data_IF_741507418439
#
_entry.id   IF_741507418439
#
_cell.length_a   1.000
_cell.length_b   1.000
_cell.length_c   1.000
_cell.angle_alpha   90.00
_cell.angle_beta   90.00
_cell.angle_gamma   90.00
#
_symmetry.space_group_name_H-M   'P 1'
#
loop_
_entity.id
_entity.type
_entity.pdbx_description
1 polymer ?
#
# COMPACT_ATOMS: atom_id res chain seq x y z
N UNK A 1 -4.52 -3.37 74.33
CA UNK A 1 -5.43 -4.07 74.74
C UNK A 1 -5.88 -4.98 73.83
N UNK A 2 -4.75 -6.29 73.84
CA UNK A 2 -5.28 -7.45 74.92
C UNK A 2 -5.84 -8.36 73.90
N UNK A 3 -4.99 -9.61 73.87
CA UNK A 3 -5.42 -10.96 73.83
C UNK A 3 -6.95 -11.76 73.32
N UNK A 4 -7.20 -13.00 72.65
CA UNK A 4 -6.25 -13.86 72.72
C UNK A 4 -6.20 -14.76 71.42
N UNK A 5 -5.08 -15.98 71.88
CA UNK A 5 -4.85 -16.99 71.16
C UNK A 5 -6.65 -18.46 71.68
N UNK A 6 -6.18 -18.70 70.86
CA UNK A 6 -6.67 -20.33 71.42
C UNK A 6 -6.00 -21.62 70.27
N UNK A 7 -5.33 -22.42 70.66
CA UNK A 7 -4.90 -23.53 69.26
C UNK A 7 -5.07 -24.52 70.37
N UNK A 8 -4.65 -26.12 69.98
CA UNK A 8 -5.26 -26.70 69.14
C UNK A 8 -6.16 -27.98 69.70
N UNK A 9 -6.48 -29.38 68.19
CA UNK A 9 -6.77 -30.53 68.68
C UNK A 9 -6.79 -31.44 67.16
N UNK A 10 -5.79 -31.96 66.86
CA UNK A 10 -5.07 -33.28 67.17
C UNK A 10 -6.54 -34.17 66.15
N UNK A 11 -6.09 -35.28 65.41
CA UNK A 11 -6.26 -36.58 65.16
C UNK A 11 -6.70 -37.01 64.09
N UNK A 12 -6.37 -37.60 62.49
CA UNK A 12 -6.81 -38.85 62.75
C UNK A 12 -6.13 -39.24 61.01
N UNK A 13 -4.91 -39.76 61.16
CA UNK A 13 -4.42 -40.70 59.66
C UNK A 13 -5.69 -41.20 59.29
N UNK A 14 -5.73 -41.44 57.78
CA UNK A 14 -6.48 -42.57 57.04
C UNK A 14 -5.83 -42.49 55.38
N UNK A 15 -5.14 -43.48 54.94
CA UNK A 15 -4.80 -44.16 53.61
C UNK A 15 -4.90 -43.27 52.99
N UNK A 16 -3.73 -43.68 51.84
CA UNK A 16 -3.77 -42.81 50.07
C UNK A 16 -4.44 -44.37 49.88
N UNK A 17 -4.74 -44.07 48.97
CA UNK A 17 -4.23 -45.18 47.77
C UNK A 17 -2.71 -44.28 46.31
N UNK A 18 -2.40 -44.69 46.18
CA UNK A 18 -1.52 -44.63 44.99
C UNK A 18 -2.46 -44.62 43.98
N UNK A 19 -2.21 -43.50 42.82
CA UNK A 19 -2.66 -43.64 41.37
C UNK A 19 -1.51 -42.76 41.04
N UNK A 20 -0.20 -43.68 40.23
CA UNK A 20 0.12 -42.98 39.19
C UNK A 20 -0.57 -43.09 38.30
N UNK A 21 -0.13 -41.55 37.22
CA UNK A 21 -0.93 -41.19 36.11
C UNK A 21 -0.23 -40.42 35.90
N UNK A 22 1.13 -39.94 35.06
CA UNK A 22 1.64 -39.11 34.44
C UNK A 22 0.76 -39.01 32.99
N UNK A 23 0.10 -37.45 33.35
CA UNK A 23 -0.41 -36.84 32.62
C UNK A 23 -0.03 -35.57 32.16
N UNK A 24 1.00 -35.38 31.34
CA UNK A 24 1.56 -34.32 31.17
C UNK A 24 0.84 -33.21 30.18
N UNK A 25 0.86 -32.07 30.69
CA UNK A 25 0.23 -31.15 30.28
C UNK A 25 -0.24 -30.99 28.61
N UNK A 26 -1.02 -31.59 28.21
CA UNK A 26 -1.36 -31.95 26.50
C UNK A 26 -1.43 -30.34 26.43
N UNK A 27 -0.23 -29.99 25.42
CA UNK A 27 -0.28 -29.04 24.57
C UNK A 27 -1.31 -29.46 23.46
N UNK A 28 -2.37 -28.80 23.39
CA UNK A 28 -3.31 -28.37 22.11
C UNK A 28 -2.24 -27.63 21.42
N UNK A 29 -1.59 -27.34 20.96
CA UNK A 29 -0.98 -26.58 19.91
C UNK A 29 -2.15 -26.66 18.83
N UNK A 30 -2.91 -25.50 19.31
CA UNK A 30 -3.37 -24.63 17.46
C UNK A 30 -2.52 -25.18 16.71
N UNK A 31 -2.72 -25.84 16.41
CA UNK A 31 -2.20 -25.85 14.94
C UNK A 31 -2.88 -24.65 13.76
N UNK A 32 -2.10 -23.64 13.84
CA UNK A 32 -2.42 -22.52 12.93
C UNK A 32 -2.78 -23.47 11.32
N UNK A 33 -4.19 -23.38 11.26
CA UNK A 33 -4.29 -23.92 10.56
C UNK A 33 -3.70 -22.85 8.55
N UNK A 34 -2.27 -23.98 8.31
CA UNK A 34 -1.84 -23.22 7.51
C UNK A 34 -3.05 -23.32 6.40
N UNK A 35 -2.83 -22.37 5.59
CA UNK A 35 -3.65 -21.97 4.08
C UNK A 35 -3.47 -23.59 3.39
N UNK A 36 -3.97 -23.84 2.49
CA UNK A 36 -3.68 -25.00 2.28
C UNK A 36 -2.92 -24.55 0.81
N UNK A 37 -1.51 -25.50 0.77
CA UNK A 37 0.00 -24.90 -0.16
C UNK A 37 -0.48 -25.11 -2.02
N UNK A 38 -1.83 -25.82 -1.91
CA UNK A 38 -2.02 -26.63 -3.17
C UNK A 38 -3.31 -25.33 -3.83
N UNK A 39 -2.51 -24.46 -4.59
CA UNK A 39 -2.97 -23.59 -5.23
C UNK A 39 -3.71 -24.79 -6.77
N UNK A 40 -4.69 -25.35 -6.81
CA UNK A 40 -4.97 -25.74 -7.93
C UNK A 40 -4.84 -25.11 -9.31
N UNK A 41 -4.62 -25.82 -10.77
CA UNK A 41 -4.18 -24.96 -11.58
C UNK A 41 -5.82 -24.29 -11.78
N UNK A 42 -6.97 -24.70 -11.84
CA UNK A 42 -8.21 -24.07 -11.50
C UNK A 42 -8.37 -22.60 -10.49
N UNK A 43 -7.74 -22.61 -9.63
CA UNK A 43 -7.21 -21.52 -8.52
C UNK A 43 -6.91 -20.23 -9.49
N UNK A 44 -5.20 -20.98 -9.96
CA UNK A 44 -4.59 -19.90 -10.84
C UNK A 44 -5.60 -19.95 -12.02
N UNK A 45 -5.78 -20.10 -12.65
CA UNK A 45 -6.50 -19.99 -13.72
C UNK A 45 -7.83 -18.65 -13.35
N UNK A 46 -8.50 -18.99 -12.42
CA UNK A 46 -9.45 -18.01 -11.94
C UNK A 46 -9.06 -16.78 -11.47
N UNK A 47 -7.73 -16.63 -11.09
CA UNK A 47 -6.66 -15.48 -10.65
C UNK A 47 -6.67 -14.74 -11.56
N UNK A 48 -6.15 -15.40 -12.70
CA UNK A 48 -5.54 -14.94 -13.68
C UNK A 48 -6.32 -14.41 -14.57
N UNK A 49 -8.14 -15.33 -14.86
CA UNK A 49 -9.15 -14.35 -15.29
C UNK A 49 -9.97 -13.43 -14.38
N UNK A 50 -9.62 -13.48 -13.66
CA UNK A 50 -10.03 -12.05 -12.35
C UNK A 50 -9.22 -10.85 -12.76
N UNK A 51 -8.12 -11.26 -13.08
CA UNK A 51 -6.74 -10.06 -13.55
C UNK A 51 -7.46 -9.64 -14.85
N UNK A 52 -7.01 -10.11 -15.87
CA UNK A 52 -7.58 -10.04 -17.44
C UNK A 52 -8.29 -9.43 -17.10
N UNK A 53 -9.90 -9.82 -16.55
CA UNK A 53 -11.24 -8.87 -16.21
C UNK A 53 -10.84 -7.35 -16.12
N UNK A 54 -10.35 -7.05 -14.82
CA UNK A 54 -10.36 -5.58 -14.14
C UNK A 54 -8.99 -5.00 -14.98
N UNK A 55 -8.13 -5.56 -15.60
CA UNK A 55 -7.30 -4.95 -16.61
C UNK A 55 -7.98 -4.86 -17.40
N UNK A 56 -9.00 -5.37 -18.34
CA UNK A 56 -9.97 -5.17 -19.72
C UNK A 56 -11.14 -3.84 -19.25
N UNK A 57 -11.24 -3.62 -17.82
CA UNK A 57 -12.09 -2.70 -17.55
C UNK A 57 -11.25 -1.31 -17.12
N UNK A 58 -9.98 -1.60 -16.77
CA UNK A 58 -9.10 -0.51 -16.69
C UNK A 58 -9.21 0.34 -18.33
N UNK A 59 -9.01 -0.46 -19.32
CA UNK A 59 -8.46 -0.03 -20.58
C UNK A 59 -10.04 0.51 -20.45
N UNK A 60 -11.19 -0.15 -20.54
CA UNK A 60 -12.43 0.81 -20.85
C UNK A 60 -12.32 1.82 -20.25
N UNK A 61 -11.79 2.01 -18.81
CA UNK A 61 -12.08 3.45 -18.00
C UNK A 61 -11.32 4.39 -18.48
N UNK A 62 -9.67 4.14 -18.26
CA UNK A 62 -8.83 4.94 -18.98
C UNK A 62 -8.33 4.74 -20.32
N UNK A 63 -8.69 4.38 -20.60
CA UNK A 63 -8.15 3.56 -22.54
C UNK A 63 -7.86 5.12 -23.53
N UNK A 64 -7.88 6.17 -23.10
CA UNK A 64 -7.87 7.49 -24.05
C UNK A 64 -6.76 7.56 -24.70
N UNK A 65 -6.71 8.27 -25.71
CA UNK A 65 -5.23 8.46 -26.99
C UNK A 65 -4.28 9.30 -25.56
N UNK A 66 -3.32 8.93 -25.45
CA UNK A 66 -2.11 9.45 -25.33
C UNK A 66 -1.76 10.86 -25.89
N UNK A 67 -1.24 11.94 -25.18
CA UNK A 67 -1.11 11.93 -23.49
C UNK A 67 -2.61 11.90 -22.91
N UNK A 68 -2.38 11.73 -21.91
CA UNK A 68 -3.42 11.78 -20.85
C UNK A 68 -2.52 12.64 -19.54
N UNK A 69 -3.73 13.31 -18.83
CA UNK A 69 -2.92 14.76 -17.92
C UNK A 69 -1.51 14.80 -17.63
N UNK A 70 -1.31 14.19 -16.77
CA UNK A 70 0.07 14.12 -16.49
C UNK A 70 1.58 13.46 -17.46
N UNK A 71 0.37 12.92 -18.14
CA UNK A 71 1.46 11.76 -19.05
C UNK A 71 2.80 12.59 -19.85
N UNK A 72 2.31 14.15 -20.38
CA UNK A 72 3.17 14.44 -21.22
C UNK A 72 4.13 15.07 -20.58
N UNK A 73 4.08 15.19 -19.11
CA UNK A 73 5.69 15.43 -17.85
C UNK A 73 6.21 14.39 -17.37
N UNK A 74 5.75 13.33 -17.36
CA UNK A 74 6.44 12.05 -17.22
C UNK A 74 7.27 11.48 -18.34
N UNK A 75 6.50 11.40 -19.42
CA UNK A 75 6.81 10.70 -20.20
C UNK A 75 8.26 11.42 -21.04
N UNK A 76 8.28 12.48 -21.26
CA UNK A 76 8.53 14.16 -21.91
C UNK A 76 9.92 13.48 -20.62
N UNK A 77 9.56 13.88 -19.76
CA UNK A 77 10.89 13.96 -18.94
C UNK A 77 11.95 12.67 -18.69
N UNK A 78 10.99 11.57 -18.83
CA UNK A 78 11.70 9.98 -18.49
C UNK A 78 12.24 10.28 -20.33
N UNK A 79 11.90 10.53 -21.36
CA UNK A 79 12.63 10.45 -22.43
C UNK A 79 14.28 11.23 -22.71
N UNK A 80 13.84 12.72 -21.86
CA UNK A 80 15.08 13.78 -21.98
C UNK A 80 16.19 12.89 -20.59
N UNK A 81 15.60 12.27 -19.88
CA UNK A 81 16.76 11.48 -18.97
C UNK A 81 17.30 10.13 -19.47
N UNK A 82 17.39 9.92 -20.53
CA UNK A 82 18.32 8.91 -21.72
C UNK A 82 18.62 9.78 -23.34
N UNK A 83 17.64 11.00 -23.13
CA UNK A 83 18.41 11.63 -24.38
C UNK A 83 18.48 13.09 -24.02
N UNK A 84 19.02 13.50 -23.29
CA UNK A 84 19.51 15.20 -23.31
C UNK A 84 19.64 16.20 -23.95
N UNK A 85 19.65 15.67 -25.33
CA UNK A 85 19.65 16.56 -26.47
C UNK A 85 17.76 17.02 -26.66
N UNK A 86 17.46 15.95 -26.57
CA UNK A 86 15.97 16.11 -27.28
C UNK A 86 15.48 17.46 -26.31
N UNK A 87 14.76 18.25 -26.35
CA UNK A 87 14.41 19.36 -26.25
C UNK A 87 15.36 19.94 -25.76
N UNK A 88 16.18 20.31 -25.50
CA UNK A 88 17.73 21.07 -24.69
C UNK A 88 17.80 22.18 -24.10
N UNK A 89 16.63 22.51 -24.73
CA UNK A 89 15.94 24.48 -24.12
C UNK A 89 14.98 24.80 -23.18
N UNK A 90 14.69 23.39 -22.97
CA UNK A 90 13.29 23.32 -21.81
C UNK A 90 13.14 22.94 -20.39
N UNK A 91 13.03 24.32 -19.66
CA UNK A 91 13.43 24.25 -18.07
C UNK A 91 13.33 22.90 -17.10
N UNK A 92 11.96 22.66 -17.65
CA UNK A 92 10.95 21.53 -16.84
C UNK A 92 11.75 20.18 -17.32
N UNK A 93 12.22 19.97 -18.37
CA UNK A 93 13.25 18.86 -18.61
C UNK A 93 14.55 18.54 -17.80
N UNK A 94 14.93 20.05 -17.60
CA UNK A 94 16.15 20.11 -17.12
C UNK A 94 16.13 20.26 -15.51
N UNK A 95 14.84 20.36 -15.05
CA UNK A 95 14.64 20.51 -13.36
C UNK A 95 15.62 18.98 -12.80
N UNK A 96 15.63 18.65 -12.13
CA UNK A 96 15.54 17.30 -10.98
C UNK A 96 15.11 16.28 -11.20
N UNK A 97 15.44 15.09 -11.09
CA UNK A 97 15.07 13.96 -11.55
C UNK A 97 13.65 13.12 -10.53
N UNK A 98 12.52 13.68 -10.07
CA UNK A 98 12.18 13.08 -8.77
C UNK A 98 11.66 11.91 -8.95
N UNK A 99 11.53 11.08 -10.14
CA UNK A 99 10.70 9.71 -10.63
C UNK A 99 12.06 8.98 -10.87
N UNK A 100 13.23 9.04 -10.42
CA UNK A 100 14.33 8.55 -11.10
C UNK A 100 14.04 7.07 -11.39
N UNK A 101 13.61 5.85 -10.37
CA UNK A 101 13.38 4.57 -11.02
C UNK A 101 12.78 4.41 -11.90
N UNK A 102 11.08 5.05 -12.30
CA UNK A 102 10.47 5.08 -13.20
C UNK A 102 11.54 6.03 -14.55
N UNK A 103 12.02 6.98 -14.33
CA UNK A 103 12.44 7.60 -15.77
C UNK A 103 13.74 6.27 -16.04
N UNK A 104 14.77 5.48 -15.05
CA UNK A 104 15.13 4.46 -15.78
C UNK A 104 14.51 2.97 -16.02
N UNK A 105 13.63 2.63 -15.86
CA UNK A 105 12.84 1.48 -16.29
C UNK A 105 11.63 2.22 -17.44
N UNK A 106 10.42 2.71 -16.74
CA UNK A 106 9.69 2.47 -18.26
C UNK A 106 10.11 3.80 -19.31
N UNK A 107 10.98 4.88 -18.77
CA UNK A 107 11.60 5.75 -19.88
C UNK A 107 12.97 5.28 -20.48
N UNK A 108 13.53 4.51 -20.28
CA UNK A 108 14.20 3.52 -20.88
C UNK A 108 13.63 2.64 -22.18
N UNK A 109 12.43 2.72 -22.40
CA UNK A 109 11.64 2.01 -23.50
C UNK A 109 11.51 3.23 -24.40
N UNK A 110 11.87 4.37 -24.58
CA UNK A 110 11.95 5.59 -25.51
C UNK A 110 13.36 5.49 -26.28
N UNK A 111 14.11 4.40 -26.25
CA UNK A 111 15.60 4.29 -27.10
C UNK A 111 14.81 3.49 -27.98
N UNK A 112 14.09 2.94 -27.35
CA UNK A 112 12.97 1.70 -29.03
C UNK A 112 12.03 1.96 -29.52
N UNK A 113 11.05 2.99 -28.48
CA UNK A 113 9.89 3.33 -29.14
C UNK A 113 9.51 4.89 -29.10
N UNK A 114 8.75 4.69 -30.09
CA UNK A 114 8.04 6.38 -29.82
C UNK A 114 7.20 6.76 -28.66
N UNK A 115 7.10 7.75 -28.52
CA UNK A 115 6.46 8.64 -26.56
C UNK A 115 4.84 7.67 -26.92
N UNK A 116 4.32 7.63 -27.77
CA UNK A 116 2.65 7.50 -28.07
C UNK A 116 2.76 5.57 -27.45
N UNK A 117 3.83 4.60 -28.34
CA UNK A 117 3.71 3.49 -27.91
C UNK A 117 4.47 3.09 -26.64
N UNK A 118 5.54 4.24 -26.03
CA UNK A 118 5.98 3.81 -24.70
C UNK A 118 4.56 3.92 -23.79
N UNK A 119 4.00 5.16 -24.23
CA UNK A 119 2.49 5.49 -22.96
C UNK A 119 1.87 3.96 -23.20
N UNK A 120 1.49 3.45 -24.15
CA UNK A 120 0.60 2.56 -24.21
C UNK A 120 1.28 1.37 -23.35
N UNK A 121 2.36 0.91 -23.88
CA UNK A 121 3.34 0.05 -22.74
C UNK A 121 3.53 -0.02 -20.78
N UNK A 122 3.97 1.39 -20.76
CA UNK A 122 3.59 1.63 -19.58
C UNK A 122 2.31 1.81 -19.01
N UNK A 123 1.01 2.06 -19.85
CA UNK A 123 -0.16 1.89 -19.36
C UNK A 123 -0.75 0.67 -18.70
N UNK A 124 -0.91 -0.24 -19.95
CA UNK A 124 -0.56 -1.54 -19.89
C UNK A 124 0.08 -1.93 -19.00
N UNK A 125 1.10 -1.87 -18.35
CA UNK A 125 1.85 -2.75 -17.33
C UNK A 125 2.07 -2.31 -16.03
N UNK A 126 1.26 -0.82 -15.77
CA UNK A 126 0.43 -0.20 -14.77
C UNK A 126 -0.76 -0.41 -14.63
N UNK A 127 -1.40 -0.74 -14.96
CA UNK A 127 -2.78 -1.53 -15.12
C UNK A 127 -2.80 -2.81 -14.66
N UNK A 128 -2.30 -3.62 -15.41
CA UNK A 128 -1.57 -5.21 -14.80
C UNK A 128 -1.42 -5.50 -13.90
N UNK A 129 0.03 -4.66 -13.39
CA UNK A 129 0.56 -4.42 -11.93
C UNK A 129 -0.36 -4.18 -10.71
N UNK A 130 -1.28 -3.12 -11.37
CA UNK A 130 -2.65 -2.98 -9.84
C UNK A 130 -3.37 -4.38 -10.20
N UNK A 131 -3.99 -4.27 -10.50
CA UNK A 131 -4.92 -5.72 -11.01
C UNK A 131 -4.48 -6.72 -10.57
N UNK A 132 -3.69 -7.18 -10.97
CA UNK A 132 -2.73 -8.42 -9.93
C UNK A 132 -2.70 -8.17 -8.63
N UNK A 133 -2.00 -6.99 -8.03
CA UNK A 133 -2.05 -6.83 -6.79
C UNK A 133 -3.55 -6.28 -6.15
N UNK A 134 -4.58 -5.80 -6.56
CA UNK A 134 -5.41 -5.69 -6.29
C UNK A 134 -5.79 -7.49 -5.86
N UNK A 135 -6.01 -8.30 -6.56
CA UNK A 135 -6.44 -9.87 -7.19
C UNK A 135 -5.94 -10.40 -5.62
N UNK A 136 -4.39 -10.26 -5.57
CA UNK A 136 -3.84 -11.04 -4.79
C UNK A 136 -4.16 -10.27 -3.53
N UNK A 137 -4.57 -9.05 -3.19
CA UNK A 137 -5.12 -8.38 -2.04
C UNK A 137 -6.54 -9.07 -1.53
N UNK A 138 -7.20 -9.05 -2.30
CA UNK A 138 -8.87 -9.46 -2.42
C UNK A 138 -8.64 -11.16 -1.85
N UNK A 139 -7.80 -11.86 -2.72
CA UNK A 139 -7.88 -13.33 -2.19
C UNK A 139 -6.99 -13.41 -1.07
N UNK A 140 -6.17 -12.70 -0.24
CA UNK A 140 -5.86 -12.50 0.80
C UNK A 140 -6.62 -12.60 2.19
N UNK A 141 -7.55 -11.41 2.04
CA UNK A 141 -9.03 -11.71 2.76
C UNK A 141 -10.08 -12.64 2.53
N UNK A 142 -10.38 -13.03 1.00
CA UNK A 142 -10.81 -14.11 0.72
C UNK A 142 -10.71 -15.18 -0.26
N UNK A 143 -11.49 -16.49 0.00
CA UNK A 143 -11.09 -17.00 -1.26
C UNK A 143 -12.55 -17.44 -2.43
N UNK A 144 -13.51 -16.21 -2.31
CA UNK A 144 -14.75 -16.08 -3.17
C UNK A 144 -14.53 -15.81 -4.44
N UNK A 145 -14.66 -16.56 -4.85
CA UNK A 145 -14.57 -15.95 -6.60
C UNK A 145 -15.40 -14.88 -6.78
N UNK A 146 -14.62 -14.11 -7.70
CA UNK A 146 -15.77 -12.60 -8.31
C UNK A 146 -15.62 -11.29 -7.01
N UNK A 147 -15.17 -11.67 -5.78
CA UNK A 147 -15.13 -10.59 -4.92
C UNK A 147 -14.29 -9.52 -5.29
N UNK A 148 -12.88 -9.91 -5.98
CA UNK A 148 -11.74 -8.81 -6.65
C UNK A 148 -12.56 -8.32 -8.13
N UNK A 149 -13.46 -8.86 -8.70
CA UNK A 149 -13.77 -7.89 -9.43
C UNK A 149 -14.71 -6.96 -9.43
N UNK A 150 -16.11 -7.61 -8.08
CA UNK A 150 -16.91 -6.75 -7.44
C UNK A 150 -16.24 -5.25 -6.69
N UNK A 151 -15.15 -5.90 -6.34
CA UNK A 151 -14.65 -4.66 -5.17
C UNK A 151 -13.43 -3.80 -6.27
N UNK A 152 -13.21 -4.07 -7.77
CA UNK A 152 -12.21 -3.36 -8.58
C UNK A 152 -13.12 -2.03 -9.06
N UNK A 153 -14.49 -2.87 -9.44
CA UNK A 153 -15.50 -1.62 -10.31
C UNK A 153 -15.78 -0.86 -8.91
N UNK A 154 -16.10 -1.39 -7.30
CA UNK A 154 -16.89 0.17 -6.85
C UNK A 154 -15.34 0.42 -6.27
N UNK A 155 -14.42 0.10 -6.30
CA UNK A 155 -13.07 1.10 -6.33
C UNK A 155 -12.74 2.38 -7.20
N UNK A 156 -13.11 2.04 -8.77
CA UNK A 156 -13.11 2.69 -10.05
C UNK A 156 -14.17 4.07 -9.72
N UNK A 157 -15.51 3.43 -9.29
CA UNK A 157 -16.66 4.65 -8.51
C UNK A 157 -15.98 5.01 -7.86
N UNK A 158 -15.32 4.15 -6.36
CA UNK A 158 -14.70 5.29 -5.53
C UNK A 158 -13.47 6.54 -6.07
N UNK A 159 -12.99 5.88 -7.25
CA UNK A 159 -11.62 6.77 -7.95
C UNK A 159 -12.31 7.58 -8.47
N UNK A 160 -13.54 7.73 -8.88
CA UNK A 160 -14.08 8.70 -9.63
C UNK A 160 -14.92 9.64 -8.75
N UNK A 161 -15.78 9.22 -8.53
CA UNK A 161 -16.70 9.90 -7.69
C UNK A 161 -16.41 10.58 -5.78
N UNK A 162 -15.23 9.63 -5.03
CA UNK A 162 -15.33 9.30 -4.25
C UNK A 162 -13.79 10.12 -3.54
N UNK A 163 -12.94 10.55 -4.04
CA UNK A 163 -11.66 11.34 -3.84
C UNK A 163 -11.91 12.96 -3.33
N UNK A 164 -11.06 12.72 -2.95
CA UNK A 164 -11.02 13.93 -2.14
C UNK A 164 -10.12 15.30 -2.51
N UNK A 165 -9.02 15.22 -3.28
CA UNK A 165 -7.63 15.71 -3.79
C UNK A 165 -7.77 15.97 -5.46
N UNK A 166 -8.83 15.25 -6.15
CA UNK A 166 -8.95 15.19 -7.27
C UNK A 166 -8.04 13.78 -7.90
N UNK A 167 -7.07 13.05 -7.10
CA UNK A 167 -6.14 12.26 -7.56
C UNK A 167 -6.61 10.61 -8.19
N UNK A 168 -6.25 10.46 -8.78
CA UNK A 168 -6.33 9.19 -9.52
C UNK A 168 -5.19 8.03 -9.68
N UNK A 169 -5.85 7.14 -9.24
CA UNK A 169 -5.12 6.00 -9.79
C UNK A 169 -4.87 4.62 -11.03
N UNK A 170 -5.99 4.88 -11.64
CA UNK A 170 -6.14 4.33 -13.27
C UNK A 170 -6.45 5.34 -13.97
N UNK A 171 -5.41 5.31 -14.84
CA UNK A 171 -5.66 6.50 -15.68
C UNK A 171 -3.63 6.32 -16.58
N UNK A 172 -3.52 7.67 -17.38
CA UNK A 172 -1.99 7.59 -18.32
C UNK A 172 -1.21 7.08 -17.44
N UNK A 173 -0.10 6.74 -17.70
CA UNK A 173 0.99 6.10 -16.71
C UNK A 173 1.89 7.21 -16.29
N UNK A 174 1.81 6.73 -15.57
CA UNK A 174 2.83 7.37 -14.32
C UNK A 174 3.32 7.03 -13.13
N UNK A 175 4.46 7.16 -12.27
CA UNK A 175 5.00 6.88 -11.63
C UNK A 175 4.10 5.98 -10.35
N UNK A 176 3.57 6.97 -9.90
CA UNK A 176 2.28 6.45 -8.75
C UNK A 176 1.45 5.55 -9.27
N UNK A 177 0.98 4.98 -10.77
CA UNK A 177 0.27 3.74 -10.54
C UNK A 177 1.32 2.10 -10.44
N UNK A 178 2.09 2.27 -10.75
CA UNK A 178 3.36 1.53 -10.37
C UNK A 178 3.30 1.16 -8.66
N UNK A 179 3.63 2.58 -8.05
CA UNK A 179 3.68 2.27 -6.69
C UNK A 179 2.09 1.99 -6.15
N UNK A 180 1.20 2.15 -6.39
CA UNK A 180 -0.32 1.58 -6.02
C UNK A 180 -0.43 -0.21 -6.08
N UNK A 181 0.38 -0.83 -7.55
CA UNK A 181 0.18 -2.05 -7.90
C UNK A 181 1.04 -2.68 -6.40
N UNK A 182 1.90 -2.20 -6.21
CA UNK A 182 3.18 -2.45 -5.22
C UNK A 182 2.30 -2.63 -3.84
N UNK A 183 2.05 -1.39 -3.58
CA UNK A 183 0.95 -1.10 -2.55
C UNK A 183 -0.03 -2.22 -2.27
N UNK A 184 -0.70 -2.90 -3.29
CA UNK A 184 -1.62 -3.60 -2.87
C UNK A 184 -1.09 -5.45 -2.68
N UNK A 185 0.22 -5.35 -3.33
CA UNK A 185 0.77 -6.76 -3.27
C UNK A 185 1.43 -6.41 -1.40
N UNK A 186 1.92 -5.71 -0.75
CA UNK A 186 2.71 -5.23 0.42
C UNK A 186 1.10 -5.47 1.45
N UNK A 187 -0.12 -5.07 0.92
CA UNK A 187 -1.06 -5.40 2.01
C UNK A 187 -2.10 -6.55 1.73
N UNK A 188 -1.87 -7.15 0.75
CA UNK A 188 -2.41 -8.48 0.83
C UNK A 188 -1.08 -9.26 1.57
N UNK A 189 0.04 -9.37 1.68
CA UNK A 189 1.18 -9.90 2.56
C UNK A 189 0.95 -9.12 4.15
N UNK A 190 0.89 -8.01 4.59
CA UNK A 190 0.19 -7.68 5.72
C UNK A 190 -0.66 -8.36 6.09
N UNK A 191 -2.16 -8.56 5.55
CA UNK A 191 -3.22 -9.51 5.87
C UNK A 191 -2.99 -10.93 6.21
N UNK A 192 -2.24 -11.42 5.31
CA UNK A 192 -1.66 -12.44 6.05
C UNK A 192 -0.24 -12.52 6.96
N UNK A 193 -0.10 -11.43 7.25
CA UNK A 193 0.63 -11.38 8.34
C UNK A 193 2.31 -11.99 8.14
N UNK A 194 2.42 -11.84 7.15
CA UNK A 194 3.86 -11.81 5.89
C UNK A 194 4.99 -10.38 6.37
N UNK A 195 5.02 -9.53 7.58
CA UNK A 195 5.86 -7.93 7.30
C UNK A 195 7.10 -8.47 6.71
N UNK A 196 8.06 -9.27 6.66
CA UNK A 196 8.91 -9.31 5.73
C UNK A 196 8.78 -8.67 4.47
N UNK A 197 7.68 -9.79 3.74
CA UNK A 197 7.70 -9.25 2.16
C UNK A 197 6.90 -8.38 2.30
N UNK A 198 6.21 -7.86 2.82
CA UNK A 198 5.17 -6.55 3.10
C UNK A 198 6.24 -4.94 3.07
N UNK A 199 7.35 -5.16 3.86
CA UNK A 199 8.00 -3.95 3.88
C UNK A 199 9.05 -4.14 2.44
N UNK A 200 9.64 -5.11 2.15
CA UNK A 200 10.18 -4.95 0.35
C UNK A 200 9.09 -4.54 -0.60
N UNK A 201 7.93 -4.68 -0.76
CA UNK A 201 6.98 -4.11 -1.34
C UNK A 201 6.47 -2.90 -1.53
N UNK A 202 6.51 -2.39 0.01
CA UNK A 202 6.25 -1.05 0.45
C UNK A 202 7.20 -0.09 0.12
N UNK A 203 8.82 -0.89 0.05
CA UNK A 203 10.02 -0.33 -0.16
C UNK A 203 9.93 -0.03 -1.98
N UNK A 204 9.31 -0.93 -2.54
CA UNK A 204 9.48 -0.40 -4.04
C UNK A 204 8.32 0.56 -4.63
N UNK A 205 7.65 0.66 -3.79
CA UNK A 205 6.41 1.44 -3.48
C UNK A 205 7.27 3.15 -3.65
N UNK A 206 7.75 3.09 -2.33
CA UNK A 206 8.46 4.33 -2.51
C UNK A 206 9.43 4.61 -3.50
N UNK A 207 10.50 3.46 -4.03
CA UNK A 207 11.25 3.69 -5.00
C UNK A 207 10.59 4.35 -6.56
N UNK A 208 9.28 3.98 -6.51
CA UNK A 208 8.68 4.23 -7.52
C UNK A 208 7.92 5.90 -7.20
N UNK A 209 7.33 6.29 -5.95
CA UNK A 209 6.63 6.79 -5.72
C UNK A 209 6.79 7.31 -4.33
N UNK A 210 7.70 8.46 -4.03
CA UNK A 210 8.28 8.59 -2.58
C UNK A 210 6.95 9.07 -1.62
N UNK A 211 6.25 9.92 -2.05
CA UNK A 211 4.88 10.57 -1.24
C UNK A 211 4.02 9.08 -1.19
N UNK A 212 3.48 8.31 -2.14
CA UNK A 212 2.33 7.12 -1.75
C UNK A 212 3.06 6.32 -0.75
N UNK A 213 4.74 5.45 -1.46
CA UNK A 213 5.35 4.73 -0.08
C UNK A 213 5.55 5.28 0.71
N UNK A 214 6.09 6.70 0.96
CA UNK A 214 6.07 7.20 2.33
C UNK A 214 5.08 7.21 3.17
N UNK A 215 3.80 7.81 2.93
CA UNK A 215 2.49 7.73 3.63
C UNK A 215 2.00 5.92 3.63
N UNK A 216 2.40 5.04 3.00
CA UNK A 216 2.17 3.71 3.00
C UNK A 216 2.57 2.97 4.39
N UNK A 217 4.29 3.70 3.92
CA UNK A 217 4.97 3.33 5.13
C UNK A 217 4.58 3.78 6.56
N UNK A 218 4.09 4.87 6.71
CA UNK A 218 3.72 5.76 7.85
C UNK A 218 2.80 4.70 8.45
N UNK A 219 1.42 4.66 7.92
CA UNK A 219 0.16 3.93 8.13
C UNK A 219 0.30 2.22 8.60
N UNK A 220 1.79 1.95 7.80
CA UNK A 220 1.68 0.73 8.28
C UNK A 220 2.86 0.38 9.26
N UNK A 221 3.22 0.88 9.67
CA UNK A 221 4.09 1.00 11.26
C UNK A 221 3.15 1.59 12.56
N UNK A 222 2.55 2.37 11.84
CA UNK A 222 1.04 2.52 13.13
C UNK A 222 0.21 0.89 13.26
N UNK A 223 0.28 0.31 12.17
CA UNK A 223 -0.46 -0.98 11.96
C UNK A 223 0.22 -2.43 12.85
N UNK A 224 1.59 -1.85 12.15
CA UNK A 224 2.62 -2.99 13.49
C UNK A 224 2.83 -2.49 14.64
N UNK A 225 2.94 -1.05 14.89
CA UNK A 225 3.23 -0.69 16.37
C UNK A 225 1.94 -1.32 17.10
N UNK A 226 0.37 -1.02 16.73
CA UNK A 226 -0.65 -1.04 17.23
C UNK A 226 -0.75 -2.59 17.64
N UNK A 227 -0.05 -3.73 17.07
CA UNK A 227 -0.07 -5.33 18.12
C UNK A 227 0.84 -6.19 16.61
N UNK A 228 1.13 -5.67 15.52
CA UNK A 228 1.46 -7.11 14.22
C UNK A 228 3.01 -7.21 15.04
N UNK A 229 3.50 -6.09 15.89
CA UNK A 229 5.20 -6.49 16.18
C UNK A 229 5.33 -7.87 17.36
N UNK A 230 4.51 -8.39 18.01
CA UNK A 230 3.88 -9.22 18.90
C UNK A 230 3.35 -10.43 18.41
N UNK A 231 3.31 -10.85 16.94
CA UNK A 231 2.98 -11.96 16.54
C UNK A 231 4.22 -12.74 15.57
N UNK A 232 5.66 -11.71 15.18
CA UNK A 232 6.30 -11.54 14.41
C UNK A 232 7.76 -12.15 15.01
N UNK A 233 8.78 -12.50 14.52
CA UNK A 233 10.25 -13.03 14.62
C UNK A 233 10.66 -11.68 14.40
N UNK A 234 11.61 -10.80 15.62
CA UNK A 234 12.08 -9.79 15.34
C UNK A 234 13.24 -9.80 14.21
N UNK A 235 13.83 -10.50 14.02
CA UNK A 235 15.22 -10.73 13.00
C UNK A 235 14.80 -10.40 11.29
N UNK A 236 14.10 -11.78 11.36
CA UNK A 236 13.61 -11.72 10.08
C UNK A 236 12.42 -10.38 9.38
N UNK A 237 11.85 -9.73 10.43
CA UNK A 237 11.10 -8.57 10.02
C UNK A 237 12.10 -7.53 10.13
N UNK A 238 12.74 -7.51 10.43
CA UNK A 238 14.29 -6.46 10.51
C UNK A 238 15.03 -6.46 8.88
N UNK A 239 15.01 -7.42 8.60
CA UNK A 239 15.41 -8.08 7.28
C UNK A 239 15.07 -7.14 6.55
N UNK A 240 13.54 -7.36 6.66
CA UNK A 240 12.57 -6.80 5.89
C UNK A 240 12.48 -5.22 5.77
N UNK A 241 12.60 -5.08 6.48
CA UNK A 241 12.80 -3.56 6.99
C UNK A 241 14.16 -3.10 6.35
N UNK A 242 15.03 -3.71 6.55
CA UNK A 242 16.09 -3.02 5.75
C UNK A 242 16.43 -3.00 4.02
N UNK A 243 16.13 -4.08 3.65
CA UNK A 243 15.97 -4.62 2.44
C UNK A 243 14.54 -3.18 1.60
N UNK A 244 13.50 -3.23 2.50
CA UNK A 244 12.50 -2.37 1.94
C UNK A 244 12.88 -0.76 2.16
N UNK A 245 14.36 -0.91 3.45
CA UNK A 245 14.47 0.66 3.71
C UNK A 245 15.17 0.75 2.27
N UNK A 246 16.55 0.01 1.98
CA UNK A 246 17.38 0.65 0.81
C UNK A 246 16.67 0.42 -0.47
N UNK A 247 15.63 -0.07 -0.90
CA UNK A 247 14.62 -0.06 -1.97
C UNK A 247 14.05 1.19 -1.65
N UNK A 248 13.27 2.03 -0.45
CA UNK A 248 12.65 3.26 -0.85
C UNK A 248 13.95 4.71 -0.83
N UNK A 249 15.03 4.18 -0.53
CA UNK A 249 16.31 4.82 -0.88
C UNK A 249 16.75 5.57 -2.55
N UNK A 250 15.81 4.65 -3.36
CA UNK A 250 15.94 5.36 -5.07
C UNK A 250 14.81 5.50 -5.27
N UNK A 251 13.94 6.26 -4.49
CA UNK A 251 13.04 7.37 -4.71
C UNK A 251 13.29 8.67 -3.57
N UNK A 252 13.57 8.45 -2.86
CA UNK A 252 13.77 9.04 -1.31
C UNK A 252 15.02 10.03 -1.38
N UNK A 253 16.13 9.29 -1.96
CA UNK A 253 17.70 9.98 -2.34
C UNK A 253 17.41 10.86 -3.86
N UNK A 254 16.66 11.21 -5.06
CA UNK A 254 16.34 11.82 -5.47
C UNK A 254 15.10 12.93 -5.41
N UNK A 255 14.32 12.79 -4.12
CA UNK A 255 13.21 13.22 -3.55
C UNK A 255 14.21 14.63 -2.86
N UNK A 256 15.20 14.20 -1.97
CA UNK A 256 15.83 14.97 -0.95
C UNK A 256 16.39 15.95 -2.19
N UNK A 257 17.20 15.41 -2.89
CA UNK A 257 17.56 16.12 -3.88
C UNK A 257 16.96 17.23 -4.49
N UNK A 258 16.01 17.37 -4.34
CA UNK A 258 15.13 18.22 -5.68
C UNK A 258 15.22 19.89 -5.29
N UNK A 259 15.35 20.11 -3.57
CA UNK A 259 16.00 21.43 -3.10
C UNK A 259 17.35 21.92 -2.72
N UNK A 260 18.38 20.69 -3.08
CA UNK A 260 19.29 20.74 -3.09
C UNK A 260 20.39 22.16 -4.00
N UNK A 261 20.89 23.04 -3.06
CA UNK A 261 21.46 24.35 -3.88
C UNK A 261 20.49 25.17 -4.39
N UNK A 262 19.00 25.50 -3.88
CA UNK A 262 18.46 26.33 -3.94
C UNK A 262 18.88 27.27 -2.70
N UNK A 263 18.31 28.77 -2.69
CA UNK A 263 18.69 30.00 -1.87
C UNK A 263 16.88 29.61 -1.08
N UNK A 264 17.68 29.89 0.57
CA UNK A 264 16.65 30.14 1.53
C UNK A 264 15.29 30.51 1.38
N UNK A 265 15.47 32.01 0.69
CA UNK A 265 14.81 32.59 0.24
C UNK A 265 13.59 32.35 -1.05
N UNK A 266 14.35 31.97 -2.27
CA UNK A 266 13.77 31.40 -3.25
C UNK A 266 12.66 30.35 -2.76
N UNK A 267 13.46 28.84 -1.86
CA UNK A 267 12.66 28.12 -1.94
C UNK A 267 11.58 28.08 -0.53
N UNK A 268 11.37 29.40 0.04
CA UNK A 268 9.88 29.95 0.55
C UNK A 268 9.21 29.95 -0.13
N UNK A 269 9.74 30.69 -1.36
CA UNK A 269 8.42 31.80 -2.40
C UNK A 269 7.87 30.40 -3.31
N UNK A 270 8.85 29.63 -3.91
CA UNK A 270 8.92 27.99 -4.44
C UNK A 270 7.33 27.19 -4.07
N UNK A 271 8.17 27.33 -2.41
CA UNK A 271 6.59 26.64 -1.78
C UNK A 271 5.61 27.26 -1.74
N UNK A 272 5.86 28.47 -1.51
CA UNK A 272 4.19 29.70 -1.44
C UNK A 272 3.50 29.29 -2.73
N UNK A 273 4.31 29.34 -3.73
CA UNK A 273 3.62 29.36 -5.23
C UNK A 273 3.06 28.27 -5.45
N UNK A 274 3.72 27.15 -4.84
CA UNK A 274 3.46 25.73 -5.55
C UNK A 274 2.22 25.42 -4.49
N UNK A 275 2.77 25.47 -2.97
CA UNK A 275 0.68 25.28 -2.46
C UNK A 275 -0.27 25.86 -2.20
N UNK A 276 -0.09 27.11 -2.78
CA UNK A 276 -1.07 28.72 -2.85
C UNK A 276 -1.27 28.49 -4.28
N UNK A 277 -1.03 28.78 -4.96
CA UNK A 277 -1.14 28.90 -6.66
C UNK A 277 -1.18 27.68 -6.94
N UNK A 278 -0.51 26.75 -7.48
CA UNK A 278 -0.19 25.35 -8.36
C UNK A 278 -1.37 24.43 -8.09
N UNK A 279 -0.49 24.03 -6.61
CA UNK A 279 -1.52 23.10 -5.59
C UNK A 279 -2.75 22.96 -4.97
N UNK A 280 -3.33 24.26 -4.65
CA UNK A 280 -4.70 24.47 -3.44
C UNK A 280 -5.16 23.65 -3.68
N UNK A 281 -5.74 22.95 -4.49
CA UNK A 281 -7.00 21.94 -5.19
C UNK A 281 -6.57 20.71 -4.66
N UNK A 282 -5.13 20.49 -3.98
CA UNK A 282 -4.53 18.83 -4.15
C UNK A 282 -4.34 19.31 -1.96
N UNK A 283 -3.70 20.56 -1.23
CA UNK A 283 -2.96 20.55 -0.25
C UNK A 283 -3.81 21.78 0.46
N UNK A 284 -4.60 22.87 0.12
CA UNK A 284 -4.92 23.77 0.97
C UNK A 284 -6.31 23.50 1.47
N UNK A 285 -7.04 22.93 2.32
CA UNK A 285 -8.34 22.50 3.03
C UNK A 285 -9.17 23.28 2.27
N UNK A 286 -9.09 24.33 2.99
CA UNK A 286 -10.35 25.57 2.19
C UNK A 286 -10.44 25.80 0.66
N UNK A 287 -10.11 24.61 -0.27
CA UNK A 287 -9.62 24.74 -1.27
C UNK A 287 -11.05 23.69 -1.80
N UNK A 288 -11.24 22.67 -1.02
CA UNK A 288 -11.65 21.60 -1.29
C UNK A 288 -13.31 22.05 -1.49
N UNK A 289 -14.09 21.71 -2.39
CA UNK A 289 -15.29 21.83 -2.03
C UNK A 289 -16.79 21.02 -1.10
N UNK A 290 -17.32 21.89 -0.72
CA UNK A 290 -18.00 21.60 0.46
C UNK A 290 -19.08 20.17 0.07
N UNK A 291 -18.97 19.66 -1.33
CA UNK A 291 -19.73 18.66 -1.72
C UNK A 291 -18.71 17.13 -1.52
N UNK A 292 -17.57 17.74 -1.70
CA UNK A 292 -16.62 16.78 -2.01
C UNK A 292 -15.91 15.90 -0.55
N UNK A 293 -16.00 17.32 0.39
CA UNK A 293 -15.64 16.95 1.83
C UNK A 293 -16.79 16.03 2.35
N UNK A 294 -18.07 16.29 2.25
CA UNK A 294 -19.54 15.56 2.54
C UNK A 294 -19.43 14.07 1.92
N UNK A 295 -18.80 14.24 0.62
CA UNK A 295 -18.35 12.81 -0.18
C UNK A 295 -17.48 11.88 0.81
N UNK A 296 -16.48 12.72 0.94
CA UNK A 296 -15.48 11.76 1.83
C UNK A 296 -15.86 11.36 3.14
N UNK A 297 -16.17 12.59 4.39
CA UNK A 297 -17.10 12.11 5.13
C UNK A 297 -18.01 11.14 5.70
N UNK A 298 -19.23 11.18 4.22
CA UNK A 298 -20.04 10.13 3.89
C UNK A 298 -19.06 8.52 3.90
N UNK A 299 -17.90 8.37 3.40
CA UNK A 299 -17.32 7.50 3.09
C UNK A 299 -16.70 6.51 4.31
N UNK A 300 -15.88 7.90 4.74
CA UNK A 300 -15.15 7.50 6.67
C UNK A 300 -16.32 6.74 7.41
N UNK A 301 -17.56 7.71 7.52
CA UNK A 301 -18.66 6.92 8.67
C UNK A 301 -19.44 5.76 7.68
N UNK A 302 -19.53 5.52 6.61
CA UNK A 302 -19.75 4.07 6.20
C UNK A 302 -18.47 3.27 6.43
N UNK A 303 -17.37 3.37 6.17
CA UNK A 303 -16.19 2.85 6.39
C UNK A 303 -16.52 2.25 8.28
N UNK A 304 -16.20 3.35 8.96
CA UNK A 304 -16.44 3.01 10.68
C UNK A 304 -17.98 2.26 11.28
N UNK A 305 -19.16 2.48 10.56
CA UNK A 305 -20.14 1.40 10.62
C UNK A 305 -20.16 0.57 10.10
N UNK A 306 -19.19 -0.10 8.94
CA UNK A 306 -19.13 -1.31 8.50
C UNK A 306 -17.88 -2.16 9.34
N UNK A 307 -17.41 -1.64 9.48
CA UNK A 307 -16.16 -1.98 10.63
C UNK A 307 -16.57 -2.09 12.03
N UNK A 308 -17.43 -1.49 13.10
CA UNK A 308 -17.70 -2.11 13.46
C UNK A 308 -19.46 -3.36 13.59
N UNK A 309 -19.92 -3.23 12.77
CA UNK A 309 -20.51 -4.58 12.16
C UNK A 309 -20.11 -6.06 12.12
N UNK A 310 -18.54 -5.73 11.99
CA UNK A 310 -18.03 -7.15 11.80
C UNK A 310 -17.28 -7.38 13.06
N UNK A 311 -17.53 -8.70 12.91
CA UNK A 311 -16.80 -9.56 14.01
C UNK A 311 -15.12 -9.38 13.54
N UNK A 312 -14.07 -9.09 14.61
CA UNK A 312 -13.05 -8.60 14.51
C UNK A 312 -11.71 -9.81 14.31
N UNK A 313 -11.66 -10.60 12.66
CA UNK A 313 -10.35 -11.42 12.67
C UNK A 313 -9.03 -10.62 13.12
N UNK A 314 -8.28 -11.27 13.34
CA UNK A 314 -6.72 -10.56 13.27
C UNK A 314 -6.41 -10.16 12.02
N UNK A 315 -6.63 -10.56 10.50
CA UNK A 315 -6.97 -9.93 9.46
C UNK A 315 -7.17 -8.65 9.21
N UNK A 316 -8.23 -8.54 9.76
CA UNK A 316 -9.56 -7.26 10.04
C UNK A 316 -9.12 -6.17 10.84
N UNK A 317 -8.42 -6.79 11.89
CA UNK A 317 -7.41 -6.04 12.80
C UNK A 317 -6.18 -5.17 12.30
N UNK A 318 -5.46 -6.14 11.42
CA UNK A 318 -4.33 -5.37 10.50
C UNK A 318 -4.72 -4.03 9.70
N UNK A 319 -6.00 -4.87 8.64
CA UNK A 319 -6.77 -3.44 7.96
C UNK A 319 -7.32 -2.53 8.65
N UNK A 320 -8.11 -2.60 9.35
CA UNK A 320 -8.11 -1.63 10.09
C UNK A 320 -7.53 -0.35 10.78
N UNK A 321 -6.39 -1.04 11.45
CA UNK A 321 -5.00 -0.06 11.63
C UNK A 321 -4.16 0.66 10.79
N UNK A 322 -4.14 0.22 9.92
CA UNK A 322 -3.49 0.79 8.40
C UNK A 322 -4.22 1.60 7.95
N UNK A 323 -5.73 1.14 7.80
CA UNK A 323 -6.78 2.08 7.32
C UNK A 323 -6.70 3.94 8.42
N UNK A 324 -6.69 3.71 9.44
CA UNK A 324 -6.87 4.48 10.50
C UNK A 324 -5.03 5.13 10.68
N UNK A 325 -4.23 4.54 9.99
CA UNK A 325 -2.95 5.21 9.71
C UNK A 325 -3.12 6.08 8.87
N UNK A 326 -3.98 6.15 7.50
CA UNK A 326 -3.85 6.46 6.63
C UNK A 326 -5.18 8.55 6.37
N UNK A 327 -5.93 8.22 7.44
CA UNK A 327 -6.60 8.80 7.92
C UNK A 327 -5.82 10.24 8.98
#
# INVERSE_FOLDING_TARGET
MSFSEVSPSSGAALDAPNRSADEGPSQTGESIEGFPRSTTALARFAFLLEAAFLLAVFACYAGTLPPDVNEAHYLGKAKHFWMPDWCAGDLFLHSSNAHWLFYVTVGGLNLWFNLATVAWLGRLSSWLLIALGWCYFCRSLTQRWGVAWVSGLVFLLLQHFGHLAGEWIIGGVEAKGFAFGFVFFGLGRMVRGDWVTCWIWWGLACAFHVLVGGWVVVAAMMAWMGGGWRDQRLLPTAVGLVLGGLLSLLGGIPGVLLGAGVEGGDWIEAQRVYVFERRQHHLVFSSFSGERLARFSGLVCLWMIGTGAVESSSSQSRILRFTLGTV
#
